data_IF_855756972261
#
_entry.id   IF_855756972261
#
_cell.length_a   1.000
_cell.length_b   1.000
_cell.length_c   1.000
_cell.angle_alpha   90.00
_cell.angle_beta   90.00
_cell.angle_gamma   90.00
#
_symmetry.space_group_name_H-M   'P 1'
#
loop_
_entity.id
_entity.type
_entity.pdbx_description
1 polymer ?
#
# COMPACT_ATOMS: atom_id res chain seq x y z
N UNK A 1 4.39 0.68 14.54
CA UNK A 1 5.12 1.04 13.37
C UNK A 1 4.71 2.36 13.23
N UNK A 2 5.79 3.29 13.13
CA UNK A 2 5.26 4.50 12.24
C UNK A 2 5.06 4.42 10.59
N UNK A 3 4.21 4.62 10.23
CA UNK A 3 3.63 4.45 8.57
C UNK A 3 3.96 6.13 7.93
N UNK A 4 4.40 6.90 8.83
CA UNK A 4 5.48 8.31 8.65
C UNK A 4 6.21 8.04 7.20
N UNK A 5 5.80 8.89 6.22
CA UNK A 5 7.34 9.31 5.40
C UNK A 5 7.46 10.28 6.43
N UNK A 6 8.96 10.55 6.55
CA UNK A 6 10.03 11.44 7.25
C UNK A 6 9.70 12.69 6.60
N UNK A 7 9.08 13.02 6.60
CA UNK A 7 9.19 14.61 5.50
C UNK A 7 9.76 16.00 6.28
N UNK A 8 11.09 15.63 6.10
CA UNK A 8 11.77 17.05 6.35
C UNK A 8 11.73 18.10 5.75
N UNK A 9 10.89 18.38 4.90
CA UNK A 9 10.82 19.25 4.15
C UNK A 9 9.84 20.69 5.29
N UNK A 10 10.70 21.59 5.85
CA UNK A 10 10.12 22.59 6.27
C UNK A 10 9.45 22.99 6.01
N UNK A 11 8.76 23.47 4.57
CA UNK A 11 7.34 24.14 4.03
C UNK A 11 6.23 22.98 4.48
N UNK A 12 6.87 21.62 4.42
CA UNK A 12 5.69 20.78 4.72
C UNK A 12 4.96 20.50 6.42
N UNK A 13 6.22 21.04 6.68
CA UNK A 13 6.26 20.92 8.50
C UNK A 13 5.49 22.32 9.21
N UNK A 14 5.42 23.66 8.04
CA UNK A 14 5.22 24.44 8.06
C UNK A 14 3.28 24.58 8.16
N UNK A 15 3.06 23.99 7.30
CA UNK A 15 1.83 23.90 6.89
C UNK A 15 0.91 22.86 7.71
N UNK A 16 1.96 21.76 7.92
CA UNK A 16 1.07 20.85 9.55
C UNK A 16 0.76 21.47 10.41
N UNK A 17 1.16 22.18 10.87
CA UNK A 17 1.42 23.24 12.03
C UNK A 17 0.25 24.00 11.86
N UNK A 18 0.04 24.89 10.81
CA UNK A 18 -0.98 25.92 10.43
C UNK A 18 -2.21 25.30 10.75
N UNK A 19 -2.11 24.00 10.06
CA UNK A 19 -3.70 23.06 9.93
C UNK A 19 -3.98 22.87 11.30
N UNK A 20 -2.94 21.81 12.35
CA UNK A 20 -2.86 21.44 13.29
C UNK A 20 -3.64 22.49 14.40
N UNK A 21 -3.08 23.57 14.37
CA UNK A 21 -3.32 24.87 15.35
C UNK A 21 -4.58 25.02 14.81
N UNK A 22 -4.96 25.71 13.61
CA UNK A 22 -6.69 25.72 13.17
C UNK A 22 -7.51 24.70 13.96
N UNK A 23 -7.54 23.82 14.48
CA UNK A 23 -8.22 22.63 14.77
C UNK A 23 -8.75 23.46 16.22
N UNK A 24 -7.79 23.75 16.99
CA UNK A 24 -8.24 24.30 18.37
C UNK A 24 -8.75 26.02 18.22
N UNK A 25 -8.33 26.74 17.31
CA UNK A 25 -8.56 27.78 17.18
C UNK A 25 -10.48 27.49 16.63
N UNK A 26 -10.81 26.42 15.94
CA UNK A 26 -11.98 26.10 15.86
C UNK A 26 -12.97 25.61 16.97
N UNK A 27 -12.16 24.96 17.28
CA UNK A 27 -13.21 24.01 18.74
C UNK A 27 -12.19 24.18 20.19
N UNK A 28 -11.97 25.47 20.73
CA UNK A 28 -11.22 25.64 22.05
C UNK A 28 -11.14 25.08 23.08
N UNK A 29 -12.41 24.15 23.24
CA UNK A 29 -12.18 22.85 24.11
C UNK A 29 -11.34 21.91 23.70
N UNK A 30 -10.73 21.24 22.91
CA UNK A 30 -9.69 20.55 22.53
C UNK A 30 -8.43 21.01 23.46
N UNK A 31 -8.52 21.98 24.16
CA UNK A 31 -6.85 22.20 24.28
C UNK A 31 -7.46 21.35 26.10
N UNK A 32 -8.19 21.33 26.29
CA UNK A 32 -8.94 20.28 27.78
C UNK A 32 -9.49 19.60 27.75
N UNK A 33 -9.52 19.03 26.50
CA UNK A 33 -9.97 17.59 26.36
C UNK A 33 -9.12 16.53 25.81
N UNK A 34 -8.18 17.11 25.71
CA UNK A 34 -7.18 16.51 24.66
C UNK A 34 -5.58 16.11 25.26
N UNK A 35 -5.34 14.72 25.99
CA UNK A 35 -4.32 14.88 26.46
C UNK A 35 -2.61 14.95 25.45
N UNK A 36 -1.33 15.19 25.95
CA UNK A 36 -0.70 15.22 24.94
C UNK A 36 -0.26 13.85 24.17
N UNK A 37 -0.67 12.97 24.70
CA UNK A 37 -0.70 12.20 23.34
C UNK A 37 -1.28 11.66 22.87
N UNK A 38 -2.83 12.03 22.83
CA UNK A 38 -4.10 12.70 21.87
C UNK A 38 -3.61 13.76 21.03
N UNK A 39 -3.14 14.75 21.41
CA UNK A 39 -2.30 16.05 20.56
C UNK A 39 -1.45 15.31 19.51
N UNK A 40 -0.65 14.66 20.16
CA UNK A 40 0.66 13.92 19.15
C UNK A 40 -0.01 13.00 18.06
N UNK A 41 -1.49 12.13 18.61
CA UNK A 41 -1.75 11.28 17.64
C UNK A 41 -2.54 12.26 16.59
N UNK A 42 -3.49 13.20 17.07
CA UNK A 42 -3.80 14.58 16.09
C UNK A 42 -2.84 15.01 15.31
N UNK A 43 -1.89 15.18 15.36
CA UNK A 43 -0.81 15.74 15.21
C UNK A 43 -0.39 14.82 13.63
N UNK A 44 -0.15 13.47 13.90
CA UNK A 44 0.02 12.24 13.01
C UNK A 44 -0.93 12.32 12.01
N UNK A 45 -2.07 12.02 12.76
CA UNK A 45 -3.46 12.03 11.41
C UNK A 45 -3.89 13.64 11.04
N UNK A 46 -2.94 14.59 11.47
CA UNK A 46 -2.81 15.71 10.14
C UNK A 46 -1.49 15.67 9.31
N UNK A 47 -0.40 15.05 9.16
CA UNK A 47 0.41 14.74 8.42
C UNK A 47 0.14 13.76 7.33
N UNK A 48 -0.56 12.25 8.09
CA UNK A 48 -1.12 11.31 6.93
C UNK A 48 -1.86 12.44 5.92
N UNK A 49 -2.85 13.17 6.61
CA UNK A 49 -4.43 13.45 5.46
C UNK A 49 -3.49 14.74 4.61
N UNK A 50 -2.04 15.21 5.04
CA UNK A 50 -1.69 16.09 4.23
C UNK A 50 -0.87 15.43 3.13
N UNK A 51 0.15 14.15 4.01
CA UNK A 51 0.90 13.17 3.20
C UNK A 51 -0.09 13.25 1.30
N UNK A 52 -1.21 12.30 1.51
CA UNK A 52 -2.10 11.95 0.87
C UNK A 52 -2.58 12.86 0.02
N UNK A 53 -2.92 14.12 0.34
CA UNK A 53 -3.60 15.10 -0.16
C UNK A 53 -2.43 15.22 -1.27
N UNK A 54 -1.11 15.82 -0.42
CA UNK A 54 -0.02 16.85 -1.70
C UNK A 54 0.06 15.55 -2.43
N UNK A 55 0.45 14.49 -2.76
CA UNK A 55 0.70 12.99 -3.58
C UNK A 55 -0.70 13.29 -4.45
N UNK A 56 -1.66 13.53 -4.35
CA UNK A 56 -3.29 13.66 -4.72
C UNK A 56 -2.66 14.76 -5.35
N UNK A 57 -2.32 15.86 -5.29
CA UNK A 57 -2.28 17.19 -5.71
C UNK A 57 -1.14 16.87 -6.90
N UNK A 58 0.04 17.03 -6.46
CA UNK A 58 1.31 16.73 -6.90
C UNK A 58 0.97 15.66 -8.81
N UNK A 59 0.34 14.66 -8.16
CA UNK A 59 -0.20 13.47 -9.88
C UNK A 59 -1.02 14.34 -10.50
N UNK A 60 -1.85 14.85 -9.82
CA UNK A 60 -3.32 15.89 -10.43
C UNK A 60 -4.21 14.44 -10.36
N UNK A 61 -4.33 13.77 -9.63
CA UNK A 61 -5.67 12.22 -9.31
C UNK A 61 -5.85 12.03 -8.17
N UNK A 62 -7.32 13.04 -8.27
CA UNK A 62 -8.37 12.77 -7.10
C UNK A 62 -8.77 11.65 -6.12
N UNK A 63 -8.13 10.57 -7.58
CA UNK A 63 -9.11 9.53 -6.81
C UNK A 63 -8.17 8.91 -5.30
N UNK A 64 -6.59 9.24 -5.66
CA UNK A 64 -5.83 9.24 -4.82
C UNK A 64 -5.96 9.51 -3.63
N UNK A 65 -6.69 10.66 -3.24
CA UNK A 65 -7.39 11.65 -1.91
C UNK A 65 -8.72 10.55 -1.60
N UNK A 66 -9.33 10.64 -2.33
CA UNK A 66 -10.75 10.26 -2.58
C UNK A 66 -11.10 8.68 -1.72
N UNK A 67 -10.12 8.09 -2.35
CA UNK A 67 -10.74 6.55 -1.52
C UNK A 67 -9.83 6.48 -0.69
N UNK A 68 -8.68 7.73 -0.04
CA UNK A 68 -7.77 7.11 1.09
C UNK A 68 -9.27 7.90 2.22
N UNK A 69 -9.76 8.87 2.10
CA UNK A 69 -11.04 9.39 2.38
C UNK A 69 -11.70 8.11 3.25
N UNK A 70 -12.20 7.53 1.95
CA UNK A 70 -13.26 6.41 2.57
C UNK A 70 -12.86 5.66 3.18
N UNK A 71 -11.48 5.11 3.06
CA UNK A 71 -10.93 4.06 3.90
C UNK A 71 -10.58 4.11 4.71
N UNK A 72 -10.46 5.69 5.23
CA UNK A 72 -9.58 5.76 6.93
C UNK A 72 -11.19 6.33 7.66
N UNK A 73 -12.33 6.91 6.94
CA UNK A 73 -13.63 6.54 7.65
C UNK A 73 -13.85 5.27 8.20
N UNK A 74 -13.77 4.40 7.40
CA UNK A 74 -13.91 3.18 7.62
C UNK A 74 -13.26 2.72 8.99
N UNK A 75 -11.75 2.76 8.75
CA UNK A 75 -11.24 2.66 10.08
C UNK A 75 -11.26 3.15 11.19
N UNK A 76 -11.56 4.37 10.96
CA UNK A 76 -12.21 5.00 12.30
C UNK A 76 -13.55 4.85 12.54
N UNK A 77 -14.51 4.31 11.76
CA UNK A 77 -15.72 3.82 12.35
C UNK A 77 -15.82 2.08 13.46
N UNK A 78 -14.41 1.31 12.44
CA UNK A 78 -14.25 0.34 13.28
C UNK A 78 -13.16 0.80 14.99
N UNK A 79 -12.44 1.57 14.85
CA UNK A 79 -11.73 1.85 16.06
C UNK A 79 -12.29 2.99 17.28
N UNK A 80 -12.85 3.98 16.78
CA UNK A 80 -13.65 4.98 17.35
C UNK A 80 -15.44 4.72 18.44
N UNK A 81 -15.21 3.19 19.06
CA UNK A 81 -15.94 2.34 19.08
C UNK A 81 -17.35 3.50 20.03
N UNK A 82 -16.79 4.90 20.77
CA UNK A 82 -17.36 5.47 21.43
C UNK A 82 -18.72 6.39 20.62
N UNK A 83 -18.67 6.46 19.23
CA UNK A 83 -19.08 6.89 18.54
C UNK A 83 -20.14 6.23 17.21
N UNK A 84 -20.95 6.76 16.82
CA UNK A 84 -21.54 6.68 15.81
C UNK A 84 -20.95 7.09 14.27
N UNK A 85 -21.25 5.81 13.33
CA UNK A 85 -21.29 6.70 11.76
C UNK A 85 -21.00 8.03 12.08
N UNK A 86 -22.25 8.34 12.06
CA UNK A 86 -22.74 9.76 11.93
C UNK A 86 -21.56 10.92 12.35
N UNK A 87 -21.19 10.67 13.41
CA UNK A 87 -20.71 11.66 14.25
C UNK A 87 -18.97 11.44 14.02
N UNK A 88 -18.58 10.25 13.32
CA UNK A 88 -17.25 9.98 13.22
C UNK A 88 -17.10 10.89 11.63
N UNK A 89 -18.15 10.38 10.71
CA UNK A 89 -17.82 11.35 9.33
C UNK A 89 -18.10 12.54 9.54
N UNK A 90 -19.35 13.13 10.58
CA UNK A 90 -19.35 14.55 10.89
C UNK A 90 -17.38 15.19 10.99
N UNK A 91 -17.05 14.59 12.22
CA UNK A 91 -15.46 15.08 12.19
C UNK A 91 -14.76 15.22 11.40
N UNK A 92 -14.42 14.07 10.43
CA UNK A 92 -14.06 14.02 9.59
C UNK A 92 -14.22 15.09 8.58
N UNK A 93 -15.52 15.05 8.43
CA UNK A 93 -15.92 16.69 7.11
C UNK A 93 -15.46 17.74 8.00
N UNK A 94 -15.67 17.71 9.17
CA UNK A 94 -14.94 19.29 9.79
C UNK A 94 -13.49 19.11 9.61
N UNK A 95 -13.08 18.03 9.88
CA UNK A 95 -11.46 18.20 8.99
C UNK A 95 -10.99 18.73 8.44
N UNK A 96 -11.87 18.10 7.22
CA UNK A 96 -10.76 18.27 5.94
C UNK A 96 -11.73 19.73 5.33
N UNK A 97 -12.78 20.51 5.90
CA UNK A 97 -12.96 22.03 5.94
C UNK A 97 -11.98 22.75 6.78
N UNK A 98 -11.38 22.27 7.73
CA UNK A 98 -10.40 23.13 8.46
C UNK A 98 -9.30 23.19 7.61
N UNK A 99 -9.14 21.69 7.03
CA UNK A 99 -7.83 21.71 6.14
C UNK A 99 -8.49 22.86 5.04
N UNK A 100 -9.70 22.57 4.01
CA UNK A 100 -9.51 23.67 3.05
C UNK A 100 -9.70 24.77 3.25
N UNK A 101 -9.68 25.44 4.29
CA UNK A 101 -9.73 26.76 5.47
C UNK A 101 -8.77 27.39 5.10
N UNK A 102 -7.48 26.56 5.47
CA UNK A 102 -6.23 26.68 5.96
C UNK A 102 -5.52 26.66 4.93
N UNK A 103 -5.55 25.97 3.83
CA UNK A 103 -5.14 25.97 2.61
C UNK A 103 -5.45 27.15 2.01
N UNK A 104 -6.98 27.74 1.85
CA UNK A 104 -7.40 29.33 1.13
C UNK A 104 -6.81 30.18 1.85
N UNK A 105 -6.93 30.25 2.78
CA UNK A 105 -6.80 31.95 3.69
C UNK A 105 -5.41 32.03 4.70
N UNK A 106 -4.75 31.15 4.85
CA UNK A 106 -3.74 31.15 5.83
C UNK A 106 -2.17 30.49 5.01
N UNK A 107 -2.21 29.87 4.17
CA UNK A 107 -1.42 29.16 3.67
C UNK A 107 -0.67 30.03 2.09
N UNK A 108 -1.44 31.21 1.92
CA UNK A 108 -1.30 32.26 0.47
C UNK A 108 0.48 32.49 0.50
N UNK A 109 1.42 31.94 -0.42
CA UNK A 109 2.90 31.95 -0.55
C UNK A 109 3.19 30.78 -0.16
N UNK A 110 3.00 30.04 0.78
CA UNK A 110 3.23 28.41 0.71
C UNK A 110 3.36 27.34 -0.52
N UNK A 111 1.58 27.85 -0.49
CA UNK A 111 1.85 27.22 -1.71
C UNK A 111 1.01 28.18 -3.53
N UNK A 112 1.03 27.65 -4.09
CA UNK A 112 0.71 28.10 -5.76
C UNK A 112 -0.40 28.01 -5.79
N UNK A 113 -1.20 29.12 -6.49
CA UNK A 113 -2.57 29.09 -7.04
C UNK A 113 -3.24 27.67 -7.54
N UNK A 114 -2.56 26.87 -8.04
CA UNK A 114 -2.78 25.26 -8.40
C UNK A 114 -3.28 24.38 -7.60
N UNK A 115 -1.68 24.83 -6.61
CA UNK A 115 -1.75 23.55 -5.82
C UNK A 115 -2.92 23.93 -4.92
N UNK A 116 -3.46 25.59 -4.30
CA UNK A 116 -4.53 25.85 -3.37
C UNK A 116 -5.61 25.16 -4.26
N UNK A 117 -5.76 25.50 -5.20
CA UNK A 117 -7.19 25.27 -6.29
C UNK A 117 -7.63 23.58 -5.90
N UNK A 118 -6.47 22.90 -6.75
CA UNK A 118 -6.93 21.62 -6.53
C UNK A 118 -6.49 20.68 -4.85
N UNK A 119 -6.07 21.24 -4.22
CA UNK A 119 -6.26 20.86 -2.62
C UNK A 119 -7.52 21.11 -2.22
N UNK A 120 -8.36 22.56 -2.78
CA UNK A 120 -9.98 22.54 -2.48
C UNK A 120 -10.69 21.81 -2.70
N UNK A 121 -10.71 21.61 -4.29
CA UNK A 121 -11.23 20.58 -5.13
C UNK A 121 -11.37 19.32 -4.84
N UNK A 122 -10.27 18.73 -4.46
CA UNK A 122 -9.84 17.37 -3.43
C UNK A 122 -10.50 17.15 -2.31
N UNK A 123 -10.25 18.01 -1.45
CA UNK A 123 -10.95 18.17 0.39
C UNK A 123 -12.36 17.97 0.08
N UNK A 124 -13.03 18.93 -1.17
CA UNK A 124 -14.90 19.24 -1.01
C UNK A 124 -14.83 17.41 -1.46
N UNK A 125 -14.08 16.78 -2.28
CA UNK A 125 -15.12 15.73 -3.23
C UNK A 125 -14.73 14.49 -2.52
N UNK A 126 -13.73 14.08 -1.05
CA UNK A 126 -13.23 13.85 0.06
C UNK A 126 -14.69 14.09 0.90
N UNK A 127 -15.00 15.04 1.07
CA UNK A 127 -16.33 15.40 2.11
C UNK A 127 -17.77 14.72 1.74
N UNK A 128 -17.80 14.73 0.35
CA UNK A 128 -18.93 14.19 -0.53
C UNK A 128 -18.84 13.12 -0.41
N UNK A 129 -17.09 12.35 -0.28
CA UNK A 129 -17.52 10.76 -0.46
C UNK A 129 -17.19 10.13 0.88
N UNK A 130 -17.16 10.76 1.68
CA UNK A 130 -17.15 10.29 3.23
C UNK A 130 -18.85 10.41 3.65
N UNK A 131 -19.63 11.28 3.23
CA UNK A 131 -21.06 11.36 3.39
C UNK A 131 -21.35 10.31 3.21
N UNK A 132 -21.12 10.18 1.78
CA UNK A 132 -21.83 8.93 1.09
C UNK A 132 -21.59 7.58 1.33
N UNK A 133 -20.09 7.39 2.04
CA UNK A 133 -19.80 6.34 2.68
C UNK A 133 -20.28 6.40 4.09
N UNK A 134 -21.00 7.19 4.45
CA UNK A 134 -22.02 6.42 5.43
C UNK A 134 -23.43 5.82 5.08
N UNK A 135 -23.89 6.15 4.08
CA UNK A 135 -24.81 4.83 3.91
C UNK A 135 -24.23 3.78 3.38
N UNK A 136 -23.30 3.43 2.85
CA UNK A 136 -23.11 2.08 2.21
C UNK A 136 -22.11 1.57 3.01
N UNK A 137 -22.61 0.22 3.41
CA UNK A 137 -21.59 -1.21 4.28
C UNK A 137 -21.38 -1.63 3.02
N UNK A 138 -20.46 -2.10 2.33
CA UNK A 138 -20.30 -2.90 1.01
C UNK A 138 -20.08 -4.80 1.63
N UNK A 139 -21.07 -5.66 1.02
CA UNK A 139 -21.05 -6.94 1.27
C UNK A 139 -19.56 -7.42 0.90
N UNK A 140 -19.57 -8.83 1.82
CA UNK A 140 -17.89 -9.35 1.36
C UNK A 140 -17.53 -9.52 0.49
N UNK A 141 -16.05 -9.72 1.03
CA UNK A 141 -15.00 -9.48 0.13
C UNK A 141 -15.26 -11.04 -1.08
N UNK A 142 -14.47 -11.53 -1.96
CA UNK A 142 -14.40 -12.40 -2.63
C UNK A 142 -13.61 -14.05 -2.53
N UNK A 143 -13.31 -13.67 -1.00
CA UNK A 143 -12.51 -14.61 -0.10
C UNK A 143 -13.37 -15.84 -0.08
N UNK A 144 -14.62 -16.05 -0.23
CA UNK A 144 -15.09 -17.07 -0.18
C UNK A 144 -15.25 -17.67 -1.19
N UNK A 145 -15.36 -16.97 -2.40
CA UNK A 145 -15.51 -17.15 -3.91
C UNK A 145 -14.73 -18.02 -4.87
N UNK A 146 -14.78 -19.32 -5.06
CA UNK A 146 -13.77 -19.68 -6.34
C UNK A 146 -13.31 -21.54 -5.13
N UNK A 147 -12.72 -21.88 -6.15
CA UNK A 147 -12.09 -23.31 -5.98
C UNK A 147 -11.56 -23.75 -4.83
N UNK A 148 -10.96 -22.87 -4.21
CA UNK A 148 -9.87 -23.01 -3.30
C UNK A 148 -10.05 -22.31 -1.79
N UNK A 149 -11.76 -21.53 -1.86
CA UNK A 149 -12.18 -21.28 -0.46
C UNK A 149 -12.23 -22.21 0.83
N UNK A 150 -12.43 -23.31 0.58
CA UNK A 150 -12.03 -23.75 1.89
C UNK A 150 -10.81 -24.12 2.32
N UNK A 151 -9.78 -24.17 1.18
CA UNK A 151 -7.96 -24.34 1.66
C UNK A 151 -7.96 -23.06 2.26
N UNK A 152 -8.24 -21.77 2.18
CA UNK A 152 -8.19 -20.54 2.23
C UNK A 152 -8.55 -20.20 4.03
N UNK A 153 -9.67 -20.92 3.85
CA UNK A 153 -10.47 -20.61 5.32
C UNK A 153 -9.63 -21.97 6.37
N UNK A 154 -9.10 -22.74 6.04
CA UNK A 154 -8.07 -23.83 6.91
C UNK A 154 -7.16 -22.97 6.99
N UNK A 155 -6.34 -22.60 6.05
CA UNK A 155 -5.33 -21.80 5.85
C UNK A 155 -5.06 -19.92 6.98
N UNK A 156 -6.32 -19.75 6.73
CA UNK A 156 -6.68 -18.35 7.48
C UNK A 156 -7.01 -18.92 9.18
N UNK A 157 -7.29 -19.39 9.56
CA UNK A 157 -8.08 -20.13 10.79
C UNK A 157 -6.62 -20.47 11.62
N UNK A 158 -6.52 -21.13 11.01
CA UNK A 158 -4.29 -21.81 11.50
C UNK A 158 -3.56 -20.89 11.69
N UNK A 159 -3.55 -19.44 11.01
CA UNK A 159 -3.44 -18.02 10.96
C UNK A 159 -3.68 -17.59 12.39
N UNK A 160 -5.14 -17.54 12.64
CA UNK A 160 -5.74 -16.95 13.45
C UNK A 160 -5.40 -17.27 14.71
N UNK A 161 -5.80 -18.79 14.26
CA UNK A 161 -5.50 -19.42 16.10
C UNK A 161 -4.02 -19.76 16.38
N UNK A 162 -3.12 -18.66 16.12
CA UNK A 162 -1.28 -18.77 15.66
C UNK A 162 -0.83 -20.55 15.89
N UNK A 163 -1.44 -21.08 15.10
CA UNK A 163 -0.70 -22.95 14.88
C UNK A 163 0.16 -22.64 13.79
N UNK A 164 1.39 -22.23 13.67
CA UNK A 164 2.43 -21.98 12.91
C UNK A 164 2.60 -23.71 11.95
N UNK A 165 2.50 -24.65 12.95
CA UNK A 165 2.17 -25.95 12.62
C UNK A 165 1.28 -26.43 11.39
N UNK A 166 0.54 -26.34 11.65
CA UNK A 166 -1.15 -27.12 11.44
C UNK A 166 -1.01 -25.94 9.55
N UNK A 167 -0.70 -24.63 9.80
CA UNK A 167 -0.50 -23.53 8.60
C UNK A 167 0.39 -23.87 7.88
N UNK A 168 1.59 -24.34 8.16
CA UNK A 168 2.56 -25.37 7.28
C UNK A 168 2.26 -26.34 6.33
N UNK A 169 1.68 -27.00 7.71
CA UNK A 169 0.83 -28.93 7.37
C UNK A 169 -0.17 -28.71 6.00
N UNK A 170 -1.22 -27.24 6.43
CA UNK A 170 -2.22 -27.20 5.32
C UNK A 170 -1.94 -26.95 3.70
N UNK A 171 -0.92 -25.98 3.65
CA UNK A 171 -0.45 -25.84 2.42
C UNK A 171 0.81 -26.70 1.91
N UNK A 172 1.31 -27.51 2.47
CA UNK A 172 1.97 -28.48 1.96
C UNK A 172 1.19 -29.52 1.64
N UNK A 173 -0.12 -30.10 2.50
CA UNK A 173 -0.65 -30.98 2.20
C UNK A 173 -1.50 -30.62 0.98
N UNK A 174 -1.99 -29.47 0.37
CA UNK A 174 -2.51 -28.76 -0.91
C UNK A 174 -1.20 -29.20 -1.65
N UNK A 175 -0.21 -28.97 -1.90
CA UNK A 175 0.61 -28.95 -2.65
C UNK A 175 1.37 -30.39 -3.23
N UNK A 176 1.31 -31.64 -2.18
CA UNK A 176 0.98 -32.69 -2.53
C UNK A 176 0.24 -33.31 -3.28
N UNK A 177 -1.11 -32.82 -2.97
CA UNK A 177 -2.45 -33.53 -3.37
C UNK A 177 -2.30 -32.50 -4.95
N UNK A 178 -1.55 -31.64 -5.66
CA UNK A 178 -1.58 -31.62 -6.84
C UNK A 178 -1.84 -29.88 -6.81
N UNK A 179 -2.46 -29.71 -5.93
CA UNK A 179 -2.78 -27.80 -6.04
C UNK A 179 -1.32 -27.47 -6.88
N UNK A 180 -1.29 -26.61 -8.11
CA UNK A 180 -0.35 -25.95 -8.73
C UNK A 180 0.12 -24.98 -7.63
N UNK A 181 1.60 -24.65 -8.09
CA UNK A 181 1.87 -24.04 -7.01
C UNK A 181 1.89 -22.06 -7.62
N UNK A 182 1.23 -22.18 -8.67
CA UNK A 182 0.88 -20.93 -8.76
C UNK A 182 -0.39 -20.57 -8.53
N UNK A 183 -1.51 -21.45 -8.19
CA UNK A 183 -2.64 -21.88 -7.21
C UNK A 183 -2.35 -21.45 -5.97
N UNK A 184 -1.60 -21.93 -4.96
CA UNK A 184 -0.80 -21.99 -3.95
C UNK A 184 -0.71 -20.03 -3.77
N UNK A 185 -0.22 -19.42 -4.40
CA UNK A 185 0.55 -18.48 -4.21
C UNK A 185 -0.87 -17.62 -4.65
N UNK A 186 -1.24 -17.39 -5.93
CA UNK A 186 -2.51 -16.43 -6.25
C UNK A 186 -3.46 -16.53 -5.58
N UNK A 187 -3.94 -17.72 -5.54
CA UNK A 187 -5.50 -18.18 -5.08
C UNK A 187 -5.30 -18.53 -3.55
N UNK A 188 -4.74 -18.41 -3.03
CA UNK A 188 -4.64 -19.06 -1.62
C UNK A 188 -3.93 -17.57 -0.60
N UNK A 189 -2.52 -17.91 -0.48
CA UNK A 189 -1.70 -16.91 -0.08
C UNK A 189 -2.03 -15.49 -0.38
N UNK A 190 -2.18 -15.27 -1.96
CA UNK A 190 -2.12 -13.41 -1.90
C UNK A 190 -4.28 -13.43 -1.53
N UNK A 191 -4.94 -14.32 -1.53
CA UNK A 191 -6.20 -14.09 -0.64
C UNK A 191 -6.26 -13.72 0.73
N UNK A 192 -5.42 -14.55 1.12
CA UNK A 192 -5.43 -14.91 2.67
C UNK A 192 -4.86 -13.31 3.47
N UNK A 193 -3.18 -13.14 2.61
CA UNK A 193 -3.41 -12.22 3.01
C UNK A 193 -3.73 -10.73 3.19
N UNK A 194 -4.68 -10.55 1.79
CA UNK A 194 -5.95 -9.46 1.74
C UNK A 194 -6.89 -9.74 2.78
N UNK A 195 -7.23 -10.83 2.93
CA UNK A 195 -8.10 -10.78 4.11
C UNK A 195 -7.47 -10.64 5.79
N UNK A 196 -6.59 -10.88 5.85
CA UNK A 196 -5.98 -10.42 6.92
C UNK A 196 -5.93 -8.82 7.21
N UNK A 197 -5.42 -8.40 6.14
CA UNK A 197 -5.17 -6.92 6.27
C UNK A 197 -6.72 -6.30 6.25
N UNK A 198 -7.45 -6.99 5.64
CA UNK A 198 -9.50 -6.44 6.15
C UNK A 198 -9.31 -6.70 7.65
N UNK A 199 -9.36 -8.30 8.00
CA UNK A 199 -9.54 -7.81 9.53
C UNK A 199 -8.84 -7.28 10.28
N UNK A 200 -7.66 -6.72 10.05
CA UNK A 200 -6.77 -5.46 10.64
C UNK A 200 -7.33 -4.19 10.28
N UNK A 201 -7.87 -3.84 9.30
CA UNK A 201 -8.48 -2.68 8.81
C UNK A 201 -10.06 -2.42 9.74
N UNK A 202 -10.51 -3.80 9.60
CA UNK A 202 -11.73 -3.97 10.63
C UNK A 202 -11.73 -4.08 11.99
N UNK A 203 -10.51 -3.77 12.87
CA UNK A 203 -10.36 -3.94 14.08
C UNK A 203 -10.26 -5.05 14.74
N UNK A 204 -10.55 -6.57 14.00
CA UNK A 204 -11.48 -7.63 13.83
C UNK A 204 -9.97 -8.76 14.72
N UNK A 205 -8.57 -8.16 14.64
CA UNK A 205 -7.45 -8.58 14.34
C UNK A 205 -6.66 -7.50 14.84
N UNK A 206 -5.69 -7.81 15.76
CA UNK A 206 -4.77 -6.60 15.95
C UNK A 206 -3.07 -6.91 15.03
N UNK A 207 -2.65 -5.54 15.48
CA UNK A 207 -1.41 -5.24 14.84
C UNK A 207 -0.28 -6.67 14.47
N UNK A 208 -0.42 -7.61 16.16
CA UNK A 208 0.57 -8.25 16.19
C UNK A 208 -0.37 -9.51 15.99
N UNK A 209 -1.15 -10.20 15.87
CA UNK A 209 -2.21 -11.07 14.34
C UNK A 209 -1.71 -11.07 13.64
N UNK A 210 -1.78 -9.75 12.87
CA UNK A 210 -1.29 -9.61 11.36
C UNK A 210 0.06 -9.86 11.11
N UNK A 211 0.80 -9.34 11.86
CA UNK A 211 2.66 -9.80 11.88
C UNK A 211 2.57 -11.16 12.02
N UNK A 212 2.13 -11.81 12.95
CA UNK A 212 2.12 -13.09 13.02
C UNK A 212 1.78 -13.88 11.86
N UNK A 213 0.92 -13.52 10.81
CA UNK A 213 0.07 -14.03 9.48
C UNK A 213 1.24 -13.75 8.82
N UNK A 214 1.51 -12.74 8.68
CA UNK A 214 2.81 -12.30 7.58
C UNK A 214 3.93 -13.19 8.10
N UNK A 215 4.39 -13.06 9.08
CA UNK A 215 5.89 -13.92 9.44
C UNK A 215 5.58 -15.46 8.96
N UNK A 216 4.27 -16.29 9.55
CA UNK A 216 4.39 -17.35 9.21
C UNK A 216 4.06 -18.03 7.48
N UNK A 217 3.17 -17.13 6.78
CA UNK A 217 3.07 -17.38 5.77
C UNK A 217 4.65 -16.97 4.54
N UNK A 218 5.93 -15.83 4.88
CA UNK A 218 6.83 -15.96 4.89
C UNK A 218 7.21 -17.31 5.11
N UNK A 219 7.62 -18.13 5.97
CA UNK A 219 7.83 -18.89 6.45
C UNK A 219 7.38 -20.12 5.39
N UNK A 220 6.23 -20.16 5.52
CA UNK A 220 5.26 -21.54 4.59
C UNK A 220 5.89 -21.27 3.38
N UNK A 221 5.84 -20.02 2.46
CA UNK A 221 6.66 -19.73 0.95
C UNK A 221 7.77 -20.84 0.71
N UNK A 222 8.99 -20.63 2.08
CA UNK A 222 10.15 -21.31 1.52
C UNK A 222 10.18 -22.76 1.50
N UNK A 223 9.15 -23.41 1.58
CA UNK A 223 8.93 -24.80 1.65
C UNK A 223 8.82 -25.34 0.13
N UNK A 224 8.53 -24.35 -0.77
CA UNK A 224 9.29 -24.83 -2.33
C UNK A 224 9.95 -24.25 -3.11
N UNK A 225 11.24 -23.93 -2.29
CA UNK A 225 12.40 -23.58 -2.53
C UNK A 225 13.27 -24.49 -3.26
N UNK A 226 13.08 -25.69 -3.15
CA UNK A 226 13.36 -26.93 -3.65
C UNK A 226 12.89 -27.28 -5.04
N UNK A 227 11.43 -26.75 -5.29
CA UNK A 227 10.70 -26.87 -6.81
C UNK A 227 11.11 -25.75 -7.68
N UNK A 228 10.84 -24.53 -6.94
CA UNK A 228 11.17 -22.95 -7.89
C UNK A 228 12.55 -23.28 -7.80
N UNK A 229 13.79 -23.25 -7.46
CA UNK A 229 15.04 -23.32 -7.84
C UNK A 229 15.11 -24.50 -8.93
N UNK A 230 14.09 -25.74 -9.09
CA UNK A 230 14.41 -26.94 -10.00
C UNK A 230 14.32 -26.35 -11.29
N UNK A 231 13.56 -25.26 -11.83
CA UNK A 231 13.00 -24.95 -13.00
C UNK A 231 14.02 -24.42 -14.08
N UNK A 232 14.04 -24.77 -15.38
CA UNK A 232 14.98 -24.87 -16.67
C UNK A 232 15.46 -23.03 -16.63
N UNK A 233 16.50 -22.42 -16.27
CA UNK A 233 16.56 -21.57 -16.48
C UNK A 233 16.70 -20.85 -17.83
N UNK A 234 16.54 -19.38 -17.73
CA UNK A 234 16.39 -18.64 -19.09
C UNK A 234 17.27 -17.60 -19.64
N UNK A 235 18.03 -17.80 -18.58
CA UNK A 235 19.41 -16.47 -18.33
C UNK A 235 18.92 -14.87 -18.34
N UNK A 236 17.56 -14.69 -17.90
CA UNK A 236 17.15 -13.65 -17.65
C UNK A 236 16.90 -13.04 -15.77
N UNK A 237 17.52 -12.05 -15.82
CA UNK A 237 17.28 -11.35 -14.41
C UNK A 237 16.38 -10.12 -14.15
N UNK A 238 16.03 -10.37 -13.04
CA UNK A 238 14.63 -9.62 -12.08
C UNK A 238 15.41 -8.86 -10.84
N UNK A 239 15.37 -7.89 -10.70
CA UNK A 239 15.68 -7.13 -9.51
C UNK A 239 14.24 -6.92 -8.82
N UNK A 240 14.03 -7.00 -7.56
CA UNK A 240 12.51 -6.59 -7.54
C UNK A 240 12.59 -6.15 -5.81
N UNK A 241 11.80 -5.27 -5.36
CA UNK A 241 12.00 -4.40 -3.97
C UNK A 241 10.60 -3.39 -3.74
N UNK A 242 10.34 -3.75 -2.87
CA UNK A 242 9.76 -2.71 -2.40
C UNK A 242 10.45 -1.52 -1.62
N UNK A 243 10.01 -0.08 -2.21
CA UNK A 243 10.94 1.42 -2.26
C UNK A 243 10.45 2.21 -0.94
N UNK A 244 11.68 2.93 -1.46
CA UNK A 244 11.43 4.06 0.31
C UNK A 244 11.65 3.74 1.31
N UNK A 245 10.38 3.79 2.11
CA UNK A 245 10.52 2.84 3.28
C UNK A 245 9.50 2.35 3.58
N UNK A 246 8.74 1.49 2.47
CA UNK A 246 7.73 0.37 2.56
C UNK A 246 8.39 -0.95 3.34
N UNK A 247 7.16 -1.27 4.38
CA UNK A 247 7.47 -2.54 4.80
C UNK A 247 6.74 -3.44 4.17
N UNK A 248 5.65 -3.47 3.01
CA UNK A 248 5.03 -4.45 2.68
C UNK A 248 5.59 -4.87 1.44
N UNK A 249 6.55 -5.72 2.19
CA UNK A 249 6.67 -6.80 1.11
C UNK A 249 6.36 -7.81 0.76
N UNK A 250 5.76 -8.48 1.37
CA UNK A 250 5.31 -9.58 0.67
C UNK A 250 4.67 -10.63 -0.64
N UNK A 251 4.14 -9.30 -1.35
CA UNK A 251 3.64 -9.47 -2.45
C UNK A 251 4.80 -9.22 -3.68
N UNK A 252 6.10 -8.42 -3.04
CA UNK A 252 6.94 -8.79 -4.58
C UNK A 252 7.73 -9.74 -4.03
N UNK A 253 7.98 -10.48 -2.67
CA UNK A 253 8.22 -11.58 -2.95
C UNK A 253 7.94 -12.66 -3.23
N UNK A 254 6.42 -12.60 -3.36
CA UNK A 254 5.32 -13.73 -4.18
C UNK A 254 5.85 -13.35 -5.49
N UNK A 255 6.11 -12.29 -6.16
CA UNK A 255 6.57 -11.95 -7.38
C UNK A 255 8.04 -13.05 -7.90
N UNK A 256 8.73 -12.41 -6.96
CA UNK A 256 10.10 -13.20 -7.31
C UNK A 256 10.02 -14.68 -7.11
N UNK A 257 9.37 -15.24 -5.94
CA UNK A 257 9.19 -16.83 -5.90
C UNK A 257 8.70 -16.91 -7.51
N UNK A 258 7.12 -16.38 -8.10
CA UNK A 258 7.33 -16.64 -9.67
C UNK A 258 7.98 -16.49 -10.36
N UNK A 259 9.06 -15.64 -10.37
CA UNK A 259 9.74 -15.65 -11.66
C UNK A 259 10.91 -16.28 -11.73
N UNK A 260 11.75 -17.21 -10.14
CA UNK A 260 12.54 -17.91 -10.55
C UNK A 260 11.76 -19.43 -11.02
N UNK A 261 10.22 -19.60 -10.42
CA UNK A 261 9.70 -20.44 -10.68
C UNK A 261 9.63 -20.71 -12.59
N UNK A 262 9.44 -19.75 -13.49
CA UNK A 262 8.84 -19.50 -14.58
C UNK A 262 10.90 -19.31 -15.30
N UNK A 263 11.79 -19.54 -14.67
CA UNK A 263 13.41 -19.91 -14.92
C UNK A 263 13.92 -18.47 -14.82
N UNK A 264 13.72 -17.73 -14.19
CA UNK A 264 14.61 -16.36 -14.29
C UNK A 264 15.11 -16.58 -12.67
N UNK A 265 16.41 -16.04 -12.75
CA UNK A 265 17.40 -15.48 -11.98
C UNK A 265 16.55 -14.17 -11.21
N UNK A 266 16.16 -14.12 -10.01
CA UNK A 266 15.46 -13.40 -8.93
C UNK A 266 16.16 -12.50 -7.90
N UNK A 267 16.72 -11.31 -8.09
CA UNK A 267 17.44 -10.61 -6.90
C UNK A 267 16.35 -9.72 -6.31
N UNK A 268 15.55 -10.47 -5.09
CA UNK A 268 15.00 -10.04 -4.30
C UNK A 268 15.60 -8.86 -2.93
N UNK A 269 15.16 -7.84 -2.76
CA UNK A 269 16.33 -6.91 -2.43
C UNK A 269 15.29 -6.71 -0.60
N UNK A 270 14.09 -7.00 -0.54
CA UNK A 270 13.43 -6.75 0.49
C UNK A 270 12.68 -5.58 0.88
N UNK A 271 11.91 -5.23 1.93
CA UNK A 271 11.63 -3.92 2.33
C UNK A 271 12.36 -2.26 1.85
N UNK A 272 11.94 -1.57 2.04
CA UNK A 272 12.64 -0.24 2.57
C UNK A 272 13.85 0.33 1.89
N UNK A 273 13.74 -0.22 0.92
CA UNK A 273 15.25 -0.12 -0.07
C UNK A 273 15.60 1.70 -0.72
N UNK A 274 16.60 2.00 -0.31
CA UNK A 274 16.55 3.16 -1.08
C UNK A 274 17.18 3.39 -2.40
N UNK A 275 16.97 4.83 -3.01
CA UNK A 275 17.06 4.57 -4.49
C UNK A 275 18.89 4.50 -4.73
N UNK A 276 19.67 4.54 -4.38
CA UNK A 276 20.57 5.04 -4.56
C UNK A 276 20.72 3.17 -4.46
N UNK A 277 21.02 2.18 -3.31
CA UNK A 277 20.89 1.09 -3.15
C UNK A 277 20.14 -0.13 -4.67
N UNK A 278 18.83 0.73 -5.33
CA UNK A 278 18.81 0.15 -6.16
C UNK A 278 19.15 0.08 -7.62
N UNK A 279 19.48 1.39 -7.59
CA UNK A 279 20.73 2.15 -8.79
C UNK A 279 22.14 0.90 -8.67
N UNK A 280 22.68 0.85 -7.69
CA UNK A 280 24.06 -0.13 -7.49
C UNK A 280 23.78 -1.41 -7.82
N UNK A 281 22.68 -1.92 -7.50
CA UNK A 281 22.15 -3.46 -7.46
C UNK A 281 21.61 -3.38 -8.85
N UNK A 282 21.25 -2.62 -10.02
CA UNK A 282 21.23 -2.39 -11.51
C UNK A 282 22.63 -2.87 -11.98
N UNK A 283 23.30 -2.03 -11.45
CA UNK A 283 24.71 -1.96 -12.02
C UNK A 283 25.37 -3.22 -11.98
N UNK A 284 25.33 -3.95 -10.83
CA UNK A 284 25.46 -5.47 -10.27
C UNK A 284 25.13 -6.40 -11.22
N UNK A 285 23.29 -6.78 -10.62
CA UNK A 285 22.95 -7.57 -11.75
C UNK A 285 22.70 -7.50 -13.01
N UNK A 286 22.81 -6.17 -13.69
CA UNK A 286 22.78 -5.70 -15.05
C UNK A 286 21.06 -6.76 -15.24
N UNK A 287 19.71 -6.66 -14.56
CA UNK A 287 18.69 -7.04 -14.92
C UNK A 287 17.81 -6.48 -16.11
N UNK A 288 17.25 -7.47 -16.96
CA UNK A 288 16.38 -7.52 -18.08
C UNK A 288 15.16 -6.58 -17.37
N UNK A 289 14.79 -6.95 -16.12
CA UNK A 289 13.61 -6.33 -15.77
C UNK A 289 13.56 -5.79 -14.18
N UNK A 290 13.28 -4.59 -13.93
CA UNK A 290 12.81 -4.37 -12.19
C UNK A 290 11.28 -4.10 -12.38
N UNK A 291 11.23 -4.73 -10.63
CA UNK A 291 9.62 -4.36 -10.42
C UNK A 291 10.21 -3.73 -9.06
N UNK A 292 9.02 -2.68 -9.33
CA UNK A 292 8.75 -1.73 -7.90
C UNK A 292 7.69 -1.84 -7.34
N UNK A 293 7.39 -2.58 -5.78
CA UNK A 293 6.26 -2.47 -5.57
C UNK A 293 6.14 -1.37 -4.75
N UNK A 294 5.04 -0.89 -4.45
CA UNK A 294 4.07 0.78 -4.30
C UNK A 294 2.99 0.34 -3.34
N UNK A 295 2.81 0.20 -2.27
CA UNK A 295 1.22 -0.02 -1.27
C UNK A 295 0.79 0.89 -1.14
N UNK A 296 1.81 2.19 -0.25
CA UNK A 296 1.05 3.22 -0.02
C UNK A 296 1.35 4.97 -0.71
N UNK A 297 0.11 5.20 -1.20
CA UNK A 297 0.38 6.38 -2.01
C UNK A 297 1.17 7.47 -1.86
N UNK A 298 1.43 7.62 -0.58
CA UNK A 298 2.35 8.70 -0.47
C UNK A 298 4.07 8.47 -1.19
N UNK A 299 4.37 6.80 -1.15
CA UNK A 299 5.37 6.88 -2.01
C UNK A 299 5.60 6.69 -3.76
N UNK A 300 4.42 7.27 -3.90
CA UNK A 300 4.36 6.96 -5.58
C UNK A 300 5.41 8.13 -6.22
N UNK A 301 5.50 9.14 -5.49
CA UNK A 301 6.28 10.62 -5.86
C UNK A 301 7.92 9.61 -5.95
N UNK A 302 8.33 8.99 -4.62
CA UNK A 302 9.41 8.28 -4.41
C UNK A 302 9.63 6.80 -6.04
N UNK A 303 8.17 6.44 -6.14
CA UNK A 303 8.66 5.99 -7.44
C UNK A 303 8.76 6.29 -8.75
N UNK A 304 8.45 7.51 -9.20
CA UNK A 304 8.05 8.81 -10.45
C UNK A 304 10.19 8.65 -10.05
N UNK A 305 10.32 9.18 -8.94
CA UNK A 305 12.02 9.95 -9.01
C UNK A 305 12.87 8.32 -9.27
N UNK A 306 12.59 7.23 -8.58
CA UNK A 306 13.38 6.27 -9.02
C UNK A 306 13.58 5.48 -10.51
N UNK A 307 12.03 5.68 -11.25
CA UNK A 307 11.49 5.50 -12.77
C UNK A 307 12.46 6.61 -13.50
N UNK A 308 12.49 7.41 -13.41
CA UNK A 308 13.29 8.64 -14.34
C UNK A 308 14.75 7.88 -13.90
N UNK A 309 15.56 8.29 -13.14
CA UNK A 309 16.82 7.76 -12.52
C UNK A 309 17.40 7.07 -13.67
N UNK A 310 16.06 5.44 -13.28
CA UNK A 310 15.95 4.38 -13.61
C UNK A 310 16.50 4.69 -15.72
N UNK A 311 15.65 5.35 -16.17
CA UNK A 311 15.25 5.73 -17.31
C UNK A 311 16.54 6.43 -17.95
N UNK A 312 16.84 6.87 -17.23
CA UNK A 312 18.27 7.97 -17.65
C UNK A 312 19.69 7.46 -17.98
N UNK A 313 19.45 6.22 -16.63
CA UNK A 313 20.91 6.00 -16.37
C UNK A 313 20.81 4.51 -17.31
N UNK A 314 19.96 3.84 -17.11
CA UNK A 314 19.55 2.07 -17.88
C UNK A 314 18.55 2.26 -18.97
N UNK A 315 18.60 2.38 -20.23
CA UNK A 315 17.47 2.37 -20.98
C UNK A 315 16.85 1.54 -21.15
N UNK A 316 18.15 0.75 -21.64
CA UNK A 316 17.44 -0.84 -22.12
C UNK A 316 16.61 -1.80 -20.74
N UNK A 317 16.72 -1.57 -19.59
CA UNK A 317 15.85 -1.86 -18.54
C UNK A 317 14.81 -1.69 -18.64
N UNK A 318 14.14 -3.10 -18.44
CA UNK A 318 12.83 -2.71 -18.74
C UNK A 318 12.15 -2.72 -17.10
N UNK A 319 11.18 -1.60 -16.53
CA UNK A 319 10.34 -1.34 -15.81
C UNK A 319 8.84 -1.76 -15.58
N UNK A 320 8.58 -2.52 -14.32
CA UNK A 320 7.55 -2.65 -14.20
C UNK A 320 7.21 -2.04 -12.49
N UNK A 321 5.70 -2.46 -12.21
CA UNK A 321 5.72 -1.67 -10.94
C UNK A 321 4.19 -2.36 -10.79
N UNK A 322 4.10 -2.08 -9.10
CA UNK A 322 2.73 -2.92 -8.74
C UNK A 322 2.33 -2.23 -7.45
N UNK A 323 1.33 -3.05 -6.78
CA UNK A 323 0.64 -2.80 -5.59
C UNK A 323 -0.19 -2.03 -5.20
N UNK A 324 -1.13 -1.75 -4.10
CA UNK A 324 -1.96 -1.44 -3.38
C UNK A 324 -2.11 0.17 -3.50
N UNK A 325 -1.40 0.69 -4.46
CA UNK A 325 -1.07 2.30 -4.58
C UNK A 325 -1.85 2.37 -5.40
N UNK A 326 -1.08 1.98 -6.82
CA UNK A 326 -1.51 1.84 -8.16
C UNK A 326 -2.87 1.91 -8.65
N UNK A 327 -3.51 0.93 -7.62
CA UNK A 327 -5.36 0.20 -7.76
C UNK A 327 -6.13 1.67 -7.41
N UNK A 328 -5.21 2.41 -6.75
CA UNK A 328 -5.90 3.57 -6.14
C UNK A 328 -5.96 5.17 -7.10
N UNK A 329 -5.71 4.68 -8.30
CA UNK A 329 -4.81 5.85 -9.50
C UNK A 329 -5.63 5.75 -10.53
N UNK A 330 -5.41 6.75 -11.31
CA UNK A 330 -6.12 6.70 -12.72
C UNK A 330 -5.05 6.27 -13.85
N UNK A 331 -4.61 5.39 -13.99
CA UNK A 331 -3.42 4.96 -15.03
C UNK A 331 -2.30 6.01 -15.09
N UNK A 332 -1.87 6.29 -13.48
CA UNK A 332 -0.84 6.77 -12.98
C UNK A 332 0.08 6.77 -13.55
N UNK A 333 0.39 5.07 -13.88
CA UNK A 333 1.73 4.23 -14.25
C UNK A 333 1.81 4.59 -15.46
N UNK A 334 0.78 4.92 -16.72
CA UNK A 334 1.36 5.44 -18.51
C UNK A 334 2.11 6.56 -18.31
N UNK A 335 1.70 7.11 -17.28
CA UNK A 335 2.44 9.13 -17.28
C UNK A 335 3.47 8.91 -16.63
N UNK A 336 4.24 7.52 -15.97
CA UNK A 336 5.95 7.68 -15.25
C UNK A 336 6.89 7.06 -16.50
N UNK A 337 6.39 6.67 -17.51
CA UNK A 337 7.50 6.16 -18.71
C UNK A 337 8.17 5.07 -17.79
N UNK A 338 6.97 3.96 -17.53
CA UNK A 338 6.75 2.75 -16.48
C UNK A 338 6.38 1.56 -18.20
N UNK A 339 7.11 0.55 -18.22
CA UNK A 339 6.71 -0.41 -19.24
C UNK A 339 5.60 -1.33 -19.15
N UNK A 340 5.62 -1.70 -17.87
CA UNK A 340 3.95 -2.39 -17.40
C UNK A 340 3.78 -2.58 -16.12
N UNK A 341 2.75 -1.87 -15.40
CA UNK A 341 1.72 -1.88 -14.78
C UNK A 341 1.19 -3.53 -14.32
N UNK A 342 1.01 -4.16 -13.06
CA UNK A 342 1.09 -5.62 -12.86
C UNK A 342 -0.01 -5.71 -11.74
N UNK A 343 -1.48 -6.34 -11.38
CA UNK A 343 -1.79 -6.49 -10.55
C UNK A 343 -1.65 -7.78 -10.20
N UNK A 344 -1.17 -8.58 -10.50
CA UNK A 344 -0.88 -10.57 -9.93
C UNK A 344 0.24 -10.38 -11.00
N UNK A 345 1.44 -11.48 -10.20
CA UNK A 345 2.85 -11.83 -10.28
C UNK A 345 2.66 -12.48 -11.85
N UNK A 346 1.75 -13.66 -11.83
CA UNK A 346 1.51 -14.12 -13.38
C UNK A 346 0.87 -13.46 -14.09
N UNK A 347 0.60 -12.17 -14.03
CA UNK A 347 0.05 -10.75 -15.04
C UNK A 347 1.44 -10.56 -15.71
N UNK A 348 2.62 -10.10 -14.89
CA UNK A 348 4.00 -9.55 -15.33
C UNK A 348 4.28 -10.68 -16.07
N UNK A 349 4.66 -12.37 -15.02
CA UNK A 349 4.97 -13.27 -16.32
C UNK A 349 4.79 -13.16 -17.47
N UNK A 350 3.37 -13.37 -17.85
CA UNK A 350 3.00 -13.64 -19.42
C UNK A 350 3.17 -12.17 -20.03
N UNK A 351 3.36 -10.85 -19.41
CA UNK A 351 3.95 -9.95 -20.43
C UNK A 351 5.39 -10.08 -20.37
N UNK A 352 5.95 -10.60 -19.68
CA UNK A 352 7.57 -10.64 -19.88
C UNK A 352 7.53 -11.53 -20.83
N UNK A 353 7.73 -12.97 -21.22
CA UNK A 353 7.27 -14.15 -22.43
C UNK A 353 6.90 -12.98 -23.55
N UNK A 354 6.59 -11.94 -23.90
CA UNK A 354 6.28 -11.47 -25.20
C UNK A 354 6.95 -10.10 -25.48
N UNK A 355 7.77 -9.67 -24.57
CA UNK A 355 8.39 -8.45 -24.66
C UNK A 355 9.83 -8.34 -24.23
N UNK A 356 10.38 -9.08 -23.72
CA UNK A 356 11.93 -9.56 -22.89
C UNK A 356 12.51 -11.23 -23.71
#
# INVERSE_FOLDING_TARGET
MSLLINYNDPKFIEITKIIFESHFLKDPKLHSELDDRRKKLMYDDVVYNLSFLFTAVYFRDQKIFTDYAVWIFKLLCNIMKDFDRTRIMQMMVDHYAIMSDSISNQLIGLLSDQEIHLSTEYLESAINATKNAVLYVPESTDFDKGSYAQLRDNYLESLLLNNTRDAYAIINEAYKSGVPIIDIYEEVLTYVMHEIGELWHKNIISVDKEHFATSVTQTVMGQFYDDIFSQPRKQKTLVACAIGSELHEIGIRMLSDMFEFHGWDSYYLGAALPTESILKSIDEHKPNLIALSVTMPPYLKVCETIVMEIRNKYPEVKIAVGGQAFLRTDSLWEKMNIDFYSPSAIELVKWTEKNI
#
